data_IF_982280831304
#
_entry.id   IF_982280831304
#
_cell.length_a   1.000
_cell.length_b   1.000
_cell.length_c   1.000
_cell.angle_alpha   90.00
_cell.angle_beta   90.00
_cell.angle_gamma   90.00
#
_symmetry.space_group_name_H-M   'P 1'
#
loop_
_entity.id
_entity.type
_entity.pdbx_description
1 polymer ?
#
# COMPACT_ATOMS: atom_id res chain seq x y z
N UNK A 1 30.70 22.21 -21.32
CA UNK A 1 30.32 22.55 -19.69
C UNK A 1 29.03 22.92 -19.80
N UNK A 2 28.33 21.94 -19.53
CA UNK A 2 27.09 22.37 -19.16
C UNK A 2 26.89 22.13 -17.30
N UNK A 3 26.65 23.20 -16.50
CA UNK A 3 26.53 23.47 -14.98
C UNK A 3 25.62 22.04 -14.69
N UNK A 4 26.38 21.38 -14.36
CA UNK A 4 25.30 20.80 -13.07
C UNK A 4 24.53 21.10 -12.19
N UNK A 5 23.62 21.47 -11.68
CA UNK A 5 22.50 22.08 -10.73
C UNK A 5 23.24 21.40 -9.62
N UNK A 6 23.09 21.57 -8.15
CA UNK A 6 23.29 21.25 -7.38
C UNK A 6 22.38 20.42 -7.10
N UNK A 7 22.18 19.08 -6.45
CA UNK A 7 21.01 18.32 -6.03
C UNK A 7 20.73 19.09 -4.83
N UNK A 8 19.11 19.89 -4.74
CA UNK A 8 18.64 20.05 -3.92
C UNK A 8 18.48 19.16 -2.64
N UNK A 9 18.83 19.05 -2.14
CA UNK A 9 18.94 17.82 -0.61
C UNK A 9 17.01 17.81 -0.81
N UNK A 10 16.47 16.31 -1.30
CA UNK A 10 15.72 15.68 -1.18
C UNK A 10 15.34 15.86 0.51
N UNK A 11 14.16 16.48 1.11
CA UNK A 11 14.03 16.24 2.54
C UNK A 11 13.58 14.67 2.01
N UNK A 12 14.41 13.74 3.77
CA UNK A 12 14.42 12.33 4.04
C UNK A 12 13.14 12.23 3.88
N UNK A 13 12.34 11.30 3.40
CA UNK A 13 11.27 10.94 3.97
C UNK A 13 10.72 10.21 4.95
N UNK A 14 11.09 11.08 6.20
CA UNK A 14 10.84 10.25 7.07
C UNK A 14 8.88 9.97 7.90
N UNK A 15 8.49 9.23 7.68
CA UNK A 15 7.29 8.77 7.56
C UNK A 15 7.72 8.11 8.99
N UNK A 16 7.17 8.62 10.12
CA UNK A 16 7.14 7.82 11.53
C UNK A 16 6.42 6.61 11.32
N UNK A 17 6.45 5.52 11.87
CA UNK A 17 5.83 4.55 12.55
C UNK A 17 5.58 4.24 13.95
N UNK A 18 6.05 5.18 14.97
CA UNK A 18 5.68 5.46 16.48
C UNK A 18 5.32 6.59 16.24
N UNK A 19 4.14 6.62 17.43
CA UNK A 19 3.35 7.91 18.07
C UNK A 19 3.19 8.21 19.44
N UNK A 20 2.98 8.89 19.88
CA UNK A 20 2.18 8.85 21.32
C UNK A 20 0.80 9.06 21.51
N UNK A 21 -0.03 8.20 22.10
CA UNK A 21 -1.33 8.42 22.77
C UNK A 21 -1.68 10.08 23.51
N UNK A 22 -2.61 10.13 23.18
CA UNK A 22 -2.86 11.33 24.42
C UNK A 22 -2.78 11.03 26.16
N UNK A 23 -2.45 9.78 26.08
CA UNK A 23 -1.67 9.59 27.49
C UNK A 23 -0.44 9.44 27.64
N UNK A 24 -0.02 9.78 26.95
CA UNK A 24 1.30 9.82 26.79
C UNK A 24 2.07 8.54 26.77
N UNK A 25 1.28 7.65 26.52
CA UNK A 25 2.03 5.66 25.98
C UNK A 25 2.59 6.20 24.83
N UNK A 26 3.20 4.90 24.40
CA UNK A 26 3.97 4.77 22.86
C UNK A 26 2.71 3.78 22.15
N UNK A 27 2.51 4.43 20.73
CA UNK A 27 1.52 3.59 19.84
C UNK A 27 2.06 3.38 18.55
N UNK A 28 1.70 2.11 17.90
CA UNK A 28 2.40 2.14 16.86
C UNK A 28 1.45 1.94 15.61
N UNK A 29 1.83 2.15 14.55
CA UNK A 29 0.99 2.27 12.73
C UNK A 29 0.02 1.23 13.05
N UNK A 30 0.24 -0.05 13.55
CA UNK A 30 -0.86 -0.73 13.20
C UNK A 30 -1.98 -0.92 14.40
N UNK A 31 -1.90 -0.30 15.25
CA UNK A 31 -2.89 0.06 16.53
C UNK A 31 -4.28 0.62 16.13
N UNK A 32 -5.42 0.10 16.86
CA UNK A 32 -6.42 0.95 16.64
C UNK A 32 -7.26 1.23 17.69
N UNK A 33 -6.26 0.94 18.92
CA UNK A 33 -6.69 1.14 19.89
C UNK A 33 -5.55 1.49 21.23
N UNK A 34 -5.58 2.35 22.29
CA UNK A 34 -4.18 2.60 22.82
C UNK A 34 -4.37 1.43 24.16
N UNK A 35 -3.73 0.50 24.39
CA UNK A 35 -3.42 -0.57 25.26
C UNK A 35 -3.45 0.10 26.18
N UNK A 36 -2.99 1.18 26.88
CA UNK A 36 -2.96 1.50 27.87
C UNK A 36 -3.96 2.25 28.76
N UNK A 37 -5.21 3.24 27.87
CA UNK A 37 -6.09 4.11 28.35
C UNK A 37 -7.45 3.77 27.44
N UNK A 38 -7.21 2.36 26.36
CA UNK A 38 -8.43 2.59 26.16
C UNK A 38 -8.98 3.33 24.48
N UNK A 39 -8.11 4.47 24.44
CA UNK A 39 -8.69 5.19 23.51
C UNK A 39 -8.81 4.64 22.25
N UNK A 40 -9.67 4.80 21.22
CA UNK A 40 -9.53 4.42 20.02
C UNK A 40 -8.77 5.38 19.01
N UNK A 41 -7.83 4.68 17.82
CA UNK A 41 -6.98 5.05 17.40
C UNK A 41 -7.20 5.47 15.58
N UNK A 42 -6.50 6.12 15.04
CA UNK A 42 -6.83 6.64 13.43
C UNK A 42 -5.67 6.67 13.30
N UNK A 43 -5.60 6.05 11.94
CA UNK A 43 -3.99 6.82 10.98
C UNK A 43 -4.89 7.98 10.04
N UNK A 44 -4.47 9.22 10.07
CA UNK A 44 -4.52 10.00 9.35
C UNK A 44 -3.76 10.17 8.19
N UNK A 45 -4.28 10.06 7.16
CA UNK A 45 -2.96 9.67 5.66
C UNK A 45 -2.26 11.20 5.28
N UNK A 46 -3.11 12.18 5.67
CA UNK A 46 -2.35 13.47 5.10
C UNK A 46 -1.48 13.80 5.70
N UNK A 47 -1.72 13.90 6.92
CA UNK A 47 -0.65 14.02 8.45
C UNK A 47 0.21 13.40 8.46
N UNK A 48 0.06 11.78 8.07
CA UNK A 48 0.97 10.68 8.32
C UNK A 48 0.86 10.44 9.52
N UNK A 49 0.04 10.87 10.32
CA UNK A 49 0.19 10.12 11.81
C UNK A 49 -1.15 9.36 12.56
N UNK A 50 -0.46 8.55 13.51
CA UNK A 50 -1.34 8.02 14.33
C UNK A 50 -2.24 8.69 15.76
N UNK A 51 -3.26 8.84 15.28
CA UNK A 51 -3.93 10.35 16.42
C UNK A 51 -4.92 9.09 17.39
N UNK A 52 -4.54 9.48 18.68
CA UNK A 52 -6.04 9.23 19.35
C UNK A 52 -6.95 9.76 19.61
N UNK A 53 -8.36 8.87 19.87
CA UNK A 53 -9.79 9.52 19.46
C UNK A 53 -10.52 9.89 20.36
N UNK A 54 -11.62 10.90 20.04
CA UNK A 54 -12.72 10.87 21.02
C UNK A 54 -13.33 11.35 20.21
N UNK A 55 -14.75 11.39 20.83
CA UNK A 55 -16.36 11.46 20.22
C UNK A 55 -16.54 13.12 20.18
N UNK A 56 -16.47 13.53 18.45
CA UNK A 56 -16.51 14.94 18.17
C UNK A 56 -18.57 14.89 18.61
N UNK A 57 -18.71 16.45 19.38
CA UNK A 57 -19.68 16.45 19.63
C UNK A 57 -20.15 17.29 18.47
N UNK A 58 -22.02 17.02 18.08
CA UNK A 58 -22.78 17.66 17.07
C UNK A 58 -23.27 16.52 16.02
N UNK A 59 -24.15 17.28 15.35
CA UNK A 59 -24.97 16.30 14.66
C UNK A 59 -24.50 15.93 12.90
N UNK A 60 -23.75 16.58 12.80
CA UNK A 60 -22.69 16.84 11.26
C UNK A 60 -22.63 15.25 10.55
N UNK A 61 -21.94 14.83 11.64
CA UNK A 61 -21.61 13.24 11.46
C UNK A 61 -21.63 12.23 12.15
N UNK A 62 -22.80 11.48 12.02
CA UNK A 62 -22.92 10.43 13.12
C UNK A 62 -21.81 9.77 13.40
N UNK A 63 -21.50 9.57 14.82
CA UNK A 63 -20.60 9.23 14.93
C UNK A 63 -19.13 9.65 14.59
N UNK A 64 -19.24 10.79 14.20
CA UNK A 64 -17.79 11.53 13.99
C UNK A 64 -16.53 11.07 14.77
N UNK A 65 -15.43 11.21 15.00
CA UNK A 65 -14.33 11.76 15.53
C UNK A 65 -13.36 12.63 15.64
N UNK A 66 -12.79 12.79 16.70
CA UNK A 66 -11.86 13.99 16.95
C UNK A 66 -10.41 13.52 17.19
N UNK A 67 -9.32 14.22 17.01
CA UNK A 67 -7.99 14.35 17.49
C UNK A 67 -8.27 14.39 19.53
N UNK A 68 -8.29 13.43 20.09
CA UNK A 68 -8.05 13.67 21.46
C UNK A 68 -7.04 14.82 21.95
N UNK A 69 -7.28 15.83 22.80
CA UNK A 69 -6.74 16.55 23.19
C UNK A 69 -6.60 18.09 22.44
N UNK A 70 -6.91 17.86 21.42
CA UNK A 70 -7.20 19.17 20.40
C UNK A 70 -8.76 19.67 20.90
N UNK A 71 -8.41 21.07 20.69
CA UNK A 71 -9.91 22.02 21.72
C UNK A 71 -10.54 21.44 20.14
N UNK A 72 -11.96 21.03 20.53
CA UNK A 72 -12.76 21.43 19.32
C UNK A 72 -13.19 21.92 18.52
N UNK A 73 -13.11 23.43 18.67
CA UNK A 73 -13.03 24.28 17.83
C UNK A 73 -11.77 24.31 16.43
N UNK A 74 -10.69 23.71 16.74
CA UNK A 74 -9.51 23.47 16.12
C UNK A 74 -9.57 21.74 15.43
N UNK A 75 -9.88 20.93 16.02
CA UNK A 75 -10.01 19.60 15.65
C UNK A 75 -10.45 19.58 14.60
N UNK A 76 -10.10 18.63 13.44
CA UNK A 76 -10.58 18.13 12.19
C UNK A 76 -11.31 17.00 12.67
N UNK A 77 -12.64 16.60 11.98
CA UNK A 77 -13.58 15.91 11.88
C UNK A 77 -12.78 14.43 11.02
N UNK A 78 -12.99 13.18 11.87
CA UNK A 78 -12.92 12.18 11.04
C UNK A 78 -13.99 11.20 11.34
N UNK A 79 -14.05 10.26 9.96
CA UNK A 79 -14.86 8.82 10.37
C UNK A 79 -13.51 7.86 10.50
N UNK A 80 -14.08 6.70 10.70
CA UNK A 80 -13.29 5.44 11.08
C UNK A 80 -13.37 4.56 9.76
N UNK A 81 -12.59 3.70 8.78
CA UNK A 81 -12.55 3.08 7.82
C UNK A 81 -13.82 1.65 8.36
N UNK A 82 -15.04 1.40 7.12
CA UNK A 82 -16.02 0.65 7.06
C UNK A 82 -14.98 -0.61 7.51
N UNK A 83 -13.82 -0.64 7.24
CA UNK A 83 -13.38 -2.07 7.18
C UNK A 83 -12.25 -1.68 8.40
N UNK A 84 -12.67 -1.39 9.57
CA UNK A 84 -11.88 -1.22 10.80
C UNK A 84 -12.51 -2.52 11.55
N UNK A 85 -13.79 -2.93 11.18
CA UNK A 85 -15.03 -4.36 12.22
C UNK A 85 -14.74 -5.63 11.36
N UNK A 86 -13.76 -5.46 9.84
CA UNK A 86 -14.19 -6.10 9.30
C UNK A 86 -12.46 -7.54 9.15
N UNK A 87 -12.33 -8.56 8.94
CA UNK A 87 -11.33 -8.93 8.81
C UNK A 87 -9.90 -8.33 8.44
N UNK A 88 -10.06 -7.37 7.07
CA UNK A 88 -8.94 -6.33 7.12
C UNK A 88 -8.21 -5.53 8.10
N UNK A 89 -9.02 -5.33 9.56
CA UNK A 89 -9.04 -4.93 10.23
C UNK A 89 -7.90 -3.42 10.13
N UNK A 90 -8.68 -2.84 9.73
CA UNK A 90 -8.09 -0.94 9.19
C UNK A 90 -8.66 -0.20 10.15
N UNK A 91 -7.06 0.50 10.86
CA UNK A 91 -7.14 1.59 11.53
C UNK A 91 -6.66 2.66 10.43
N UNK A 92 -7.38 3.10 8.92
CA UNK A 92 -7.14 4.78 8.92
C UNK A 92 -8.42 5.62 8.98
N UNK A 93 -8.21 6.95 8.92
CA UNK A 93 -9.10 7.97 8.84
C UNK A 93 -10.04 8.18 7.07
N UNK A 94 -11.03 8.50 7.24
CA UNK A 94 -11.73 9.70 6.58
C UNK A 94 -11.73 10.65 6.78
N UNK A 95 -11.43 12.30 6.16
CA UNK A 95 -11.37 12.97 6.83
C UNK A 95 -12.88 13.60 6.33
N UNK A 96 -12.97 14.72 5.99
CA UNK A 96 -14.39 15.61 5.77
C UNK A 96 -14.33 15.65 4.47
N UNK A 97 -13.46 15.45 3.85
CA UNK A 97 -13.93 15.64 2.32
C UNK A 97 -14.73 14.25 1.83
N UNK A 98 -13.70 13.21 2.32
CA UNK A 98 -13.78 11.76 2.00
C UNK A 98 -15.38 11.73 2.12
N UNK A 99 -15.44 11.90 3.71
CA UNK A 99 -17.09 11.95 4.37
C UNK A 99 -18.41 12.46 3.82
N UNK A 100 -17.89 13.90 3.20
CA UNK A 100 -18.48 14.62 2.90
C UNK A 100 -18.79 13.93 1.18
N UNK A 101 -18.01 13.71 0.28
CA UNK A 101 -18.19 12.69 -0.83
C UNK A 101 -19.10 11.39 -0.07
N UNK A 102 -19.26 11.11 0.55
CA UNK A 102 -20.15 9.85 0.93
C UNK A 102 -19.43 8.71 0.78
N UNK A 103 -17.63 8.75 0.85
CA UNK A 103 -16.89 8.14 0.92
C UNK A 103 -17.32 6.86 2.54
N UNK A 104 -16.93 5.53 2.37
CA UNK A 104 -17.07 4.85 3.87
C UNK A 104 -15.84 3.96 4.02
N UNK A 105 -15.01 3.85 2.96
CA UNK A 105 -13.90 3.75 2.66
C UNK A 105 -12.41 4.70 2.89
N UNK A 106 -11.05 4.56 3.76
CA UNK A 106 -10.06 5.05 3.43
C UNK A 106 -9.70 5.16 2.43
N UNK A 107 -8.62 5.66 1.95
CA UNK A 107 -7.81 6.23 0.93
C UNK A 107 -6.85 4.70 0.36
N UNK A 108 -6.67 4.09 1.06
CA UNK A 108 -5.87 2.53 0.77
C UNK A 108 -7.20 1.97 0.50
N UNK A 109 -8.10 1.65 1.70
CA UNK A 109 -9.07 0.62 1.51
C UNK A 109 -9.51 0.81 0.38
N UNK A 110 -10.19 1.42 -0.51
CA UNK A 110 -10.65 2.06 -1.95
C UNK A 110 -9.88 1.66 -2.71
N UNK A 111 -8.37 1.32 -3.03
CA UNK A 111 -7.63 0.59 -3.86
C UNK A 111 -7.91 -0.80 -3.90
N UNK A 112 -8.57 -1.41 -3.02
CA UNK A 112 -8.62 -2.79 -2.80
C UNK A 112 -10.26 -2.72 -4.56
N UNK A 113 -9.95 -3.12 -5.47
CA UNK A 113 -11.01 -3.60 -6.32
C UNK A 113 -11.79 -5.10 -5.73
N UNK A 114 -11.04 -6.39 -5.93
CA UNK A 114 -11.48 -7.46 -5.76
C UNK A 114 -11.21 -7.72 -4.26
N UNK A 115 -11.51 -8.19 -3.17
CA UNK A 115 -11.40 -9.12 -1.54
C UNK A 115 -11.43 -10.21 -1.99
N UNK A 116 -10.60 -11.21 -1.30
CA UNK A 116 -10.80 -12.78 -1.43
C UNK A 116 -12.15 -13.23 -1.31
N UNK A 117 -12.63 -14.42 -1.81
CA UNK A 117 -13.56 -15.49 -1.04
C UNK A 117 -13.69 -15.66 -0.26
N UNK A 118 -14.08 -14.78 0.89
CA UNK A 118 -14.22 -14.85 2.17
C UNK A 118 -14.56 -16.50 2.89
N UNK A 119 -15.64 -17.17 1.82
CA UNK A 119 -16.29 -18.31 2.86
C UNK A 119 -15.24 -19.37 2.60
N UNK A 120 -13.58 -18.90 1.87
CA UNK A 120 -12.96 -20.06 2.12
C UNK A 120 -11.60 -19.93 3.31
N UNK A 121 -11.53 -21.11 3.64
CA UNK A 121 -11.02 -21.07 4.84
C UNK A 121 -9.46 -20.38 4.66
N UNK A 122 -8.95 -19.42 5.84
CA UNK A 122 -8.08 -18.59 5.91
C UNK A 122 -8.10 -17.66 4.91
N UNK A 123 -9.36 -17.08 4.34
CA UNK A 123 -9.24 -15.74 3.63
C UNK A 123 -9.60 -14.58 4.33
N UNK A 124 -9.74 -14.74 5.30
CA UNK A 124 -9.70 -13.85 6.32
C UNK A 124 -8.08 -13.12 7.04
N UNK A 125 -7.92 -14.32 7.27
CA UNK A 125 -6.15 -14.40 8.20
C UNK A 125 -5.71 -13.47 6.87
N UNK A 126 -5.83 -14.05 5.52
CA UNK A 126 -4.80 -13.71 4.31
C UNK A 126 -5.15 -11.82 3.90
N UNK A 127 -6.73 -12.14 4.14
CA UNK A 127 -7.09 -10.39 3.28
C UNK A 127 -6.25 -9.31 4.54
N UNK A 128 -6.41 -9.60 6.13
CA UNK A 128 -5.97 -8.72 7.00
C UNK A 128 -4.27 -8.72 6.60
N UNK A 129 -3.36 -9.58 6.65
CA UNK A 129 -2.12 -9.80 6.72
C UNK A 129 -1.94 -8.89 4.99
N UNK A 130 -2.32 -8.95 4.29
CA UNK A 130 -2.32 -8.23 2.76
C UNK A 130 -2.43 -7.04 3.12
N UNK A 131 -3.86 -6.07 3.50
CA UNK A 131 -4.09 -5.26 3.71
C UNK A 131 -3.26 -4.64 4.76
N UNK A 132 -2.77 -5.10 5.69
CA UNK A 132 -1.63 -4.65 6.55
C UNK A 132 -0.54 -4.07 6.05
N UNK A 133 0.44 -5.23 5.20
CA UNK A 133 1.27 -4.77 3.77
C UNK A 133 0.73 -3.68 3.02
N UNK A 134 -0.18 -3.66 2.06
CA UNK A 134 -0.52 -2.39 1.86
C UNK A 134 -0.51 -1.22 2.10
N UNK A 135 -1.27 -1.77 3.44
CA UNK A 135 -0.88 0.05 4.18
C UNK A 135 0.46 0.65 4.44
N UNK A 136 1.24 -0.19 4.79
CA UNK A 136 2.80 0.25 4.85
C UNK A 136 3.32 0.63 3.61
N UNK A 137 3.02 0.08 2.89
CA UNK A 137 3.00 0.66 0.83
C UNK A 137 2.69 1.95 0.61
N UNK A 138 1.28 1.83 1.01
CA UNK A 138 0.24 3.21 0.62
C UNK A 138 1.13 4.20 1.62
N UNK A 139 1.19 3.63 2.81
CA UNK A 139 1.71 5.22 3.11
C UNK A 139 2.79 5.72 2.89
N UNK A 140 3.48 4.90 2.31
CA UNK A 140 5.19 5.14 2.01
C UNK A 140 4.96 6.15 0.62
N UNK A 141 4.06 5.61 -0.17
CA UNK A 141 3.93 6.32 -1.54
C UNK A 141 3.26 7.63 -1.14
N UNK A 142 2.04 8.17 -0.24
CA UNK A 142 2.14 9.03 0.41
C UNK A 142 3.13 9.98 0.67
N UNK A 143 3.62 9.35 1.88
CA UNK A 143 4.87 10.54 1.90
C UNK A 143 6.07 10.61 1.14
N UNK A 144 6.14 10.12 0.13
CA UNK A 144 6.86 10.24 -1.05
C UNK A 144 6.61 11.17 -1.75
N UNK A 145 5.09 11.41 -1.86
CA UNK A 145 4.01 12.12 -2.54
C UNK A 145 4.67 11.63 -4.03
N UNK A 146 4.39 10.88 -4.11
CA UNK A 146 3.77 9.65 -5.85
C UNK A 146 2.44 9.74 -5.62
N UNK A 147 1.51 10.12 -6.83
CA UNK A 147 0.18 9.68 -7.17
C UNK A 147 -0.31 8.51 -6.54
N UNK A 148 -1.12 8.50 -5.44
CA UNK A 148 -2.64 7.77 -5.12
C UNK A 148 -3.66 7.40 -4.93
N UNK A 149 -3.91 6.94 -6.50
CA UNK A 149 -5.75 7.58 -6.66
C UNK A 149 -5.97 6.42 -7.18
N UNK A 150 -7.34 5.69 -6.63
CA UNK A 150 -8.24 4.55 -7.35
C UNK A 150 -8.44 4.52 -8.39
N UNK A 151 -8.41 3.45 -9.10
CA UNK A 151 -8.83 3.26 -10.32
C UNK A 151 -10.76 3.43 -10.62
N UNK A 152 -11.18 3.20 -9.43
CA UNK A 152 -12.56 4.04 -9.20
C UNK A 152 -12.71 5.45 -9.73
N UNK A 153 -11.92 6.34 -9.38
CA UNK A 153 -12.24 7.39 -9.42
C UNK A 153 -11.56 8.63 -10.00
N UNK A 154 -10.79 7.95 -11.33
CA UNK A 154 -9.90 8.51 -11.98
C UNK A 154 -10.02 7.88 -13.36
N UNK A 155 -9.69 8.84 -14.32
CA UNK A 155 -9.64 7.72 -15.79
C UNK A 155 -8.69 7.25 -16.09
N UNK A 156 -8.76 6.17 -17.13
CA UNK A 156 -8.44 4.74 -17.45
C UNK A 156 -6.92 4.68 -17.83
N UNK A 157 -5.82 4.47 -17.26
CA UNK A 157 -4.59 4.29 -17.37
C UNK A 157 -4.04 4.92 -16.23
N UNK A 158 -4.70 6.05 -15.37
CA UNK A 158 -4.12 6.87 -14.09
C UNK A 158 -3.99 6.35 -12.97
N UNK A 159 -5.10 5.02 -12.28
CA UNK A 159 -5.36 4.99 -11.52
C UNK A 159 -4.54 3.61 -10.35
N UNK A 160 -4.75 3.43 -9.71
CA UNK A 160 -4.00 2.22 -8.79
C UNK A 160 -5.29 1.24 -8.15
N UNK A 161 -5.34 0.17 -8.83
CA UNK A 161 -6.05 -1.50 -8.15
C UNK A 161 -5.53 -2.02 -7.05
N UNK A 162 -6.16 -2.47 -6.59
CA UNK A 162 -5.46 -3.99 -6.35
C UNK A 162 -6.44 -4.96 -6.25
N UNK A 163 -6.44 -6.25 -6.72
CA UNK A 163 -7.15 -7.56 -6.82
C UNK A 163 -6.50 -8.65 -5.71
N UNK A 164 -7.20 -8.94 -4.74
CA UNK A 164 -7.02 -10.12 -4.28
C UNK A 164 -7.81 -11.30 -4.16
N UNK A 165 -6.88 -12.24 -5.36
CA UNK A 165 -7.81 -13.32 -5.65
C UNK A 165 -7.47 -14.54 -4.54
N UNK A 166 -8.27 -15.52 -5.00
CA UNK A 166 -7.37 -17.11 -4.92
C UNK A 166 -7.90 -17.99 -6.15
N UNK A 167 -7.04 -18.81 -6.14
CA UNK A 167 -6.64 -19.72 -7.24
C UNK A 167 -7.76 -20.73 -6.72
N UNK A 168 -9.11 -21.14 -8.15
CA UNK A 168 -10.23 -21.81 -7.89
C UNK A 168 -9.49 -23.42 -7.65
N UNK A 169 -10.37 -24.00 -7.20
CA UNK A 169 -10.29 -25.08 -7.26
C UNK A 169 -9.64 -26.29 -8.24
N UNK A 170 -10.92 -25.84 -9.83
CA UNK A 170 -10.75 -25.66 -10.98
C UNK A 170 -10.44 -24.57 -11.70
N UNK A 171 -9.21 -24.77 -12.72
CA UNK A 171 -8.96 -23.14 -13.12
C UNK A 171 -7.50 -23.02 -12.98
N UNK A 172 -6.91 -21.84 -14.03
CA UNK A 172 -5.69 -21.33 -13.84
C UNK A 172 -5.56 -21.09 -12.76
N UNK A 173 -4.24 -21.23 -12.11
CA UNK A 173 -3.88 -20.53 -10.53
C UNK A 173 -3.76 -18.92 -11.10
N UNK A 174 -4.25 -18.32 -10.16
CA UNK A 174 -4.07 -16.58 -10.08
C UNK A 174 -2.54 -16.59 -9.78
N UNK A 175 -2.27 -15.24 -10.49
CA UNK A 175 -0.45 -15.27 -10.97
C UNK A 175 -0.92 -13.74 -10.41
N UNK A 176 0.42 -13.34 -9.39
CA UNK A 176 0.73 -12.41 -9.01
C UNK A 176 1.64 -11.67 -10.14
N UNK A 177 1.00 -10.67 -10.44
CA UNK A 177 1.44 -9.05 -11.40
C UNK A 177 1.28 -8.34 -11.32
N UNK A 178 1.39 -7.59 -12.70
CA UNK A 178 0.78 -5.81 -12.71
C UNK A 178 0.46 -5.80 -14.10
N UNK A 179 -0.82 -5.26 -14.29
CA UNK A 179 -1.63 -5.10 -15.26
C UNK A 179 -2.05 -3.75 -15.32
N UNK A 180 -1.71 -2.16 -16.24
CA UNK A 180 -2.46 -1.29 -16.52
C UNK A 180 -2.89 -0.52 -14.77
N UNK A 181 -1.92 -0.67 -14.03
CA UNK A 181 -2.09 -0.08 -12.75
C UNK A 181 -3.27 -0.86 -11.62
N UNK A 182 -3.44 -2.11 -12.30
CA UNK A 182 -3.98 -3.43 -11.39
C UNK A 182 -2.83 -4.18 -11.18
N UNK A 183 -2.90 -4.06 -10.03
CA UNK A 183 -1.85 -5.27 -9.42
C UNK A 183 -2.47 -6.54 -8.68
N UNK A 184 -2.26 -7.72 -9.49
CA UNK A 184 -2.89 -8.52 -8.81
C UNK A 184 -2.05 -9.58 -7.80
N UNK A 185 -2.85 -10.03 -6.76
CA UNK A 185 -2.20 -11.30 -5.87
C UNK A 185 -3.01 -12.40 -5.78
N UNK A 186 -2.14 -13.30 -5.46
CA UNK A 186 -3.25 -14.26 -5.50
C UNK A 186 -2.48 -14.48 -3.63
N UNK A 187 -4.01 -14.28 -2.86
CA UNK A 187 -3.69 -13.92 -1.75
C UNK A 187 -3.59 -15.03 -0.42
N UNK A 188 -2.99 -16.64 -1.01
CA UNK A 188 -2.64 -17.48 -0.52
C UNK A 188 -1.09 -17.37 -0.47
N UNK A 189 -0.95 -16.52 -0.83
CA UNK A 189 0.79 -15.89 -0.74
C UNK A 189 0.91 -15.36 1.07
N UNK A 190 -0.06 -15.34 1.46
CA UNK A 190 -0.29 -14.39 2.34
C UNK A 190 -0.30 -15.50 3.37
N UNK A 191 -0.06 -16.90 3.42
CA UNK A 191 0.31 -17.96 4.22
C UNK A 191 2.13 -17.99 4.64
N UNK A 192 2.23 -17.99 5.76
CA UNK A 192 3.36 -18.06 6.04
C UNK A 192 4.22 -19.67 6.12
N UNK A 193 3.44 -21.08 5.80
CA UNK A 193 3.78 -21.75 6.03
C UNK A 193 4.20 -22.27 4.63
N UNK A 194 2.93 -21.76 3.78
CA UNK A 194 3.41 -21.83 1.91
C UNK A 194 4.40 -20.86 1.31
N UNK A 195 4.34 -20.25 2.40
CA UNK A 195 5.85 -19.40 2.06
C UNK A 195 7.47 -19.69 2.35
N UNK A 196 7.16 -20.43 3.61
CA UNK A 196 8.18 -21.16 3.63
C UNK A 196 8.59 -22.39 3.16
N UNK A 197 7.79 -23.17 2.74
CA UNK A 197 7.68 -24.37 1.54
C UNK A 197 8.24 -24.15 0.54
N UNK A 198 7.78 -22.89 -0.44
CA UNK A 198 8.43 -22.12 -1.46
C UNK A 198 9.67 -22.07 -1.34
N UNK A 199 9.99 -21.38 -0.26
CA UNK A 199 11.47 -20.76 -0.20
C UNK A 199 12.51 -22.27 -0.52
N UNK A 200 12.00 -22.99 0.35
CA UNK A 200 13.27 -23.87 0.18
C UNK A 200 13.21 -24.92 -0.98
N UNK A 201 12.32 -24.92 -2.01
CA UNK A 201 12.28 -25.04 -3.71
C UNK A 201 12.69 -24.81 -4.45
N UNK A 202 12.99 -22.96 -4.54
CA UNK A 202 13.13 -22.11 -5.75
C UNK A 202 14.90 -21.59 -5.56
N UNK A 203 15.16 -21.84 -4.13
CA UNK A 203 16.77 -21.38 -4.27
C UNK A 203 16.83 -19.64 -4.14
N UNK A 204 15.83 -19.20 -4.65
CA UNK A 204 15.65 -17.32 -4.36
C UNK A 204 15.29 -17.11 -3.18
N UNK A 205 15.89 -15.81 -2.41
CA UNK A 205 15.68 -15.14 -1.92
C UNK A 205 13.81 -14.79 -2.22
N UNK A 206 13.51 -15.38 -1.83
CA UNK A 206 11.60 -15.10 -1.97
C UNK A 206 10.81 -14.07 -1.21
N UNK A 207 10.65 -12.75 -1.48
CA UNK A 207 10.24 -11.54 -1.63
C UNK A 207 9.28 -12.00 -0.39
N UNK A 208 9.37 -10.91 0.68
CA UNK A 208 7.94 -10.68 1.78
C UNK A 208 6.55 -10.27 1.03
N UNK A 209 5.17 -10.10 1.49
CA UNK A 209 4.13 -9.74 0.87
C UNK A 209 4.49 -8.28 0.68
N UNK A 210 5.52 -6.93 1.54
CA UNK A 210 5.05 -6.27 1.48
C UNK A 210 6.43 -5.72 0.02
N UNK A 211 7.72 -7.18 0.02
CA UNK A 211 8.14 -6.67 -1.52
C UNK A 211 7.37 -7.04 -2.61
N UNK A 212 6.81 -7.47 -2.72
CA UNK A 212 5.81 -8.48 -3.24
C UNK A 212 5.14 -7.40 -4.26
N UNK A 213 4.21 -6.16 -2.84
CA UNK A 213 3.51 -5.39 -3.64
C UNK A 213 4.22 -3.45 -3.68
N UNK A 214 5.53 -3.85 -3.10
CA UNK A 214 6.55 -3.02 -3.75
C UNK A 214 7.18 -3.13 -4.96
N UNK A 215 7.09 -4.43 -5.89
CA UNK A 215 7.46 -4.64 -6.95
C UNK A 215 6.11 -4.24 -7.81
N UNK A 216 5.43 -4.91 -8.04
CA UNK A 216 4.12 -4.60 -8.65
C UNK A 216 3.72 -3.47 -8.83
N UNK A 217 3.78 -2.54 -7.50
CA UNK A 217 3.38 -1.37 -7.56
C UNK A 217 4.64 -0.57 -8.46
N UNK A 218 5.62 -0.98 -8.52
CA UNK A 218 7.04 -0.17 -9.12
C UNK A 218 7.45 -0.68 -10.58
N UNK A 219 6.27 -1.39 -11.28
CA UNK A 219 5.61 -1.47 -12.86
C UNK A 219 4.67 -0.32 -12.68
N UNK A 220 3.92 -0.26 -12.22
CA UNK A 220 2.46 0.98 -12.55
C UNK A 220 3.55 2.12 -12.14
N UNK A 221 4.47 2.47 -11.63
CA UNK A 221 4.84 4.00 -11.78
C UNK A 221 5.80 3.78 -12.69
N UNK A 222 6.36 2.94 -12.99
CA UNK A 222 7.36 2.80 -14.11
C UNK A 222 6.71 3.52 -15.63
N UNK A 223 5.50 3.00 -15.44
CA UNK A 223 4.75 3.82 -16.70
C UNK A 223 4.29 5.17 -16.40
N UNK A 224 3.78 5.29 -15.37
CA UNK A 224 3.79 6.94 -15.09
C UNK A 224 4.90 7.47 -15.07
N UNK A 225 6.11 7.23 -14.48
CA UNK A 225 7.03 8.39 -14.70
C UNK A 225 8.66 8.58 -14.80
N UNK A 226 8.42 6.86 -15.82
CA UNK A 226 9.48 6.81 -16.87
C UNK A 226 9.22 6.60 -18.44
N UNK A 227 7.96 5.68 -18.80
CA UNK A 227 8.08 5.30 -19.45
C UNK A 227 7.29 6.43 -20.70
N UNK A 228 6.42 7.75 -20.25
CA UNK A 228 5.64 8.48 -21.14
C UNK A 228 7.22 9.96 -21.31
N UNK A 229 8.30 10.12 -20.71
CA UNK A 229 9.03 10.51 -20.17
C UNK A 229 10.61 10.22 -20.89
N UNK A 230 11.02 11.15 -20.89
CA UNK A 230 12.92 11.79 -21.48
C UNK A 230 13.13 10.50 -20.55
N UNK A 231 13.24 10.41 -19.68
CA UNK A 231 14.09 9.44 -18.95
C UNK A 231 13.86 7.52 -19.28
N UNK A 232 13.24 7.33 -20.23
CA UNK A 232 12.67 6.10 -20.82
C UNK A 232 14.50 5.55 -21.09
N UNK A 233 15.31 6.42 -22.25
CA UNK A 233 16.39 5.91 -22.95
C UNK A 233 17.08 5.56 -22.08
N UNK A 234 17.72 6.79 -20.89
CA UNK A 234 18.77 6.61 -20.29
C UNK A 234 18.55 5.44 -19.14
N UNK A 235 17.09 4.88 -18.68
CA UNK A 235 17.05 3.60 -18.29
C UNK A 235 17.06 2.72 -18.60
N UNK A 236 16.73 2.53 -20.05
CA UNK A 236 16.86 1.46 -20.70
C UNK A 236 19.02 1.41 -20.88
N UNK A 237 19.46 2.08 -21.16
CA UNK A 237 21.02 2.39 -21.41
C UNK A 237 21.68 1.65 -19.97
N UNK A 238 21.00 2.37 -19.02
CA UNK A 238 22.12 1.95 -18.17
C UNK A 238 21.50 0.15 -16.85
N UNK A 239 19.72 -0.20 -17.39
CA UNK A 239 19.23 -1.37 -17.15
C UNK A 239 19.56 -2.41 -17.58
N UNK A 240 19.39 -2.56 -19.09
CA UNK A 240 19.12 -2.94 -19.71
C UNK A 240 17.46 -2.68 -20.82
N UNK A 241 17.63 -2.96 -21.94
CA UNK A 241 16.52 -2.80 -23.14
C UNK A 241 15.26 -3.97 -21.96
N UNK A 242 14.30 -3.60 -21.87
CA UNK A 242 13.10 -3.73 -21.72
C UNK A 242 11.99 -4.69 -22.53
N UNK A 243 12.48 -3.93 -23.72
CA UNK A 243 11.52 -5.32 -24.86
C UNK A 243 12.52 -5.98 -25.33
N UNK A 244 13.41 -6.86 -24.73
CA UNK A 244 13.75 -7.90 -25.51
C UNK A 244 13.45 -8.77 -24.89
N UNK A 245 13.19 -9.57 -25.12
CA UNK A 245 12.32 -11.40 -25.05
C UNK A 245 13.03 -11.55 -23.48
N UNK A 246 12.22 -11.52 -22.61
CA UNK A 246 12.72 -12.30 -21.41
C UNK A 246 13.19 -13.76 -21.08
N UNK A 247 12.55 -14.42 -22.21
CA UNK A 247 12.75 -15.91 -21.70
C UNK A 247 14.40 -16.01 -22.48
N UNK A 248 14.90 -15.40 -23.43
CA UNK A 248 15.65 -14.87 -24.34
C UNK A 248 16.72 -14.76 -23.10
N UNK A 249 16.68 -13.12 -22.67
CA UNK A 249 16.97 -12.91 -21.76
C UNK A 249 17.47 -13.48 -20.50
N UNK A 250 16.76 -14.16 -19.92
CA UNK A 250 17.04 -15.02 -18.99
C UNK A 250 17.89 -16.18 -19.32
N UNK A 251 17.90 -16.64 -20.75
CA UNK A 251 18.85 -18.19 -20.98
C UNK A 251 20.34 -17.64 -21.07
N UNK A 252 20.47 -16.10 -21.45
CA UNK A 252 21.64 -15.74 -21.65
C UNK A 252 22.24 -15.15 -20.27
N UNK A 253 21.79 -14.71 -19.43
CA UNK A 253 22.35 -14.48 -18.10
C UNK A 253 22.77 -15.76 -17.32
N UNK A 254 21.98 -16.77 -17.90
CA UNK A 254 22.10 -17.93 -16.77
C UNK A 254 23.50 -18.56 -17.71
N UNK A 255 23.72 -18.97 -18.83
CA UNK A 255 24.86 -19.31 -19.93
C UNK A 255 25.85 -18.14 -19.69
N UNK A 256 26.30 -16.91 -19.81
CA UNK A 256 26.56 -16.27 -19.76
C UNK A 256 27.92 -15.75 -18.40
N UNK A 257 26.48 -15.68 -17.22
CA UNK A 257 26.81 -14.66 -16.36
C UNK A 257 26.19 -13.30 -16.39
N UNK A 258 26.67 -12.35 -15.24
CA UNK A 258 25.84 -11.39 -15.24
C UNK A 258 27.09 -10.85 -16.23
N UNK A 259 26.82 -8.96 -16.52
CA UNK A 259 28.25 -8.34 -17.63
C UNK A 259 28.74 -8.46 -16.32
N UNK A 260 29.97 -7.98 -17.44
CA UNK A 260 31.77 -7.31 -16.30
C UNK A 260 30.76 -6.07 -15.96
N UNK A 261 30.97 -5.60 -14.28
CA UNK A 261 30.89 -4.63 -13.46
C UNK A 261 29.18 -4.19 -13.01
N UNK A 262 28.73 -5.40 -13.47
CA UNK A 262 26.77 -5.54 -13.08
C UNK A 262 26.89 -5.40 -11.21
#
# INVERSE_FOLDING_TARGET
>A
MVPVLPLRRVASPTIPRAFSCACGRPIFFRNSQCLACGRPLGYDAERGRLLALERAPGRAVKNGWREAGVPARRAPRYARCANLDTAAACNWLLDAADVQSGATLCRCCRLTRTVPDLTQPGADIWWCRIEQAKRRLVSQLIGLKLPVQSKAEVPEGLGLAFDLLLSPPEGPAVITGHADGVITLDASEADDARREQRRGHLGESYRTLLGHLRHETGHYYWQLLVEPTEWLEPVRALFGDDRQDYSAALQKHYAGGPPADW
#
